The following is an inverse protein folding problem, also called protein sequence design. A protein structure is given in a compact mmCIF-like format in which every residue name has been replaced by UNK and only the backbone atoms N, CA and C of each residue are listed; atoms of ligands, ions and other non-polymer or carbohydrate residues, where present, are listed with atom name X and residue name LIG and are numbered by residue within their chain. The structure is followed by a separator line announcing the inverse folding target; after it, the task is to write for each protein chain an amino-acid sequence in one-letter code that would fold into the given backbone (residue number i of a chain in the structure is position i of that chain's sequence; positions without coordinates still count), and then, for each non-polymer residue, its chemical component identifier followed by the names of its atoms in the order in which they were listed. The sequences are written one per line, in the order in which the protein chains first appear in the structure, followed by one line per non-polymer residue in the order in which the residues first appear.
data_IF_371156652730
#
_entry.id   IF_371156652730
#
_cell.length_a   1.000
_cell.length_b   1.000
_cell.length_c   1.000
_cell.angle_alpha   90.00
_cell.angle_beta   90.00
_cell.angle_gamma   90.00
#
_symmetry.space_group_name_H-M   'P 1'
#
loop_
_entity.id
_entity.type
_entity.pdbx_description
1 polymer ?
#
# COMPACT_ATOMS: atom_id res chain seq x y z
N UNK A 1 -19.77 39.72 -14.93
CA UNK A 1 -20.80 38.39 -14.94
C UNK A 1 -20.03 37.32 -14.67
N UNK A 2 -20.88 36.58 -12.96
CA UNK A 2 -20.02 35.34 -11.98
C UNK A 2 -21.14 34.57 -12.22
N UNK A 3 -21.28 33.28 -12.83
CA UNK A 3 -22.13 32.27 -12.38
C UNK A 3 -22.44 31.88 -10.51
N UNK A 4 -23.21 32.41 -10.64
CA UNK A 4 -23.60 31.86 -9.36
C UNK A 4 -24.35 30.33 -9.52
N UNK A 5 -23.81 29.31 -8.99
CA UNK A 5 -24.13 28.01 -8.73
C UNK A 5 -25.45 27.43 -7.75
N UNK A 6 -26.35 27.12 -8.05
CA UNK A 6 -27.66 27.18 -6.61
C UNK A 6 -27.51 25.53 -5.96
N UNK A 7 -27.32 25.75 -4.78
CA UNK A 7 -27.57 24.60 -3.84
C UNK A 7 -28.80 23.99 -4.08
N UNK A 8 -28.65 22.60 -4.28
CA UNK A 8 -29.74 21.70 -4.42
C UNK A 8 -29.39 20.56 -3.44
N UNK A 9 -30.05 20.24 -2.34
CA UNK A 9 -30.06 19.20 -1.16
C UNK A 9 -30.98 18.28 -1.13
N UNK A 10 -29.80 16.80 -1.41
CA UNK A 10 -30.74 15.69 -1.45
C UNK A 10 -30.06 14.80 -0.66
N UNK A 11 -29.93 14.45 0.36
CA UNK A 11 -30.45 13.43 1.20
C UNK A 11 -29.79 11.87 0.84
N UNK A 12 -28.32 11.79 1.51
CA UNK A 12 -28.01 10.65 2.50
C UNK A 12 -26.10 10.85 2.78
N UNK A 13 -25.53 11.54 3.57
CA UNK A 13 -24.79 11.59 4.20
C UNK A 13 -24.10 10.42 5.26
N UNK A 14 -24.03 9.41 4.77
CA UNK A 14 -23.19 8.75 5.56
C UNK A 14 -22.10 9.67 6.34
N UNK A 15 -22.20 9.89 7.36
CA UNK A 15 -20.96 11.13 8.00
C UNK A 15 -20.12 9.81 7.96
N UNK A 16 -19.12 9.77 6.14
CA UNK A 16 -17.90 8.74 6.66
C UNK A 16 -16.64 9.54 7.19
N UNK A 17 -16.14 9.12 8.30
CA UNK A 17 -15.44 9.63 9.13
C UNK A 17 -14.09 9.68 8.61
N UNK A 18 -13.58 11.02 8.58
CA UNK A 18 -12.53 11.56 7.82
C UNK A 18 -11.05 10.76 7.97
N UNK A 19 -10.61 10.15 6.79
CA UNK A 19 -9.53 8.94 6.73
C UNK A 19 -8.22 9.53 7.96
N UNK A 20 -8.22 10.58 8.10
CA UNK A 20 -7.03 11.03 8.93
C UNK A 20 -7.64 11.03 10.47
N UNK A 21 -8.67 10.22 10.83
CA UNK A 21 -9.66 9.66 12.12
C UNK A 21 -8.41 8.92 12.51
N UNK A 22 -8.06 7.86 11.69
CA UNK A 22 -8.02 6.44 11.79
C UNK A 22 -6.19 6.67 12.40
N UNK A 23 -5.52 7.58 12.03
CA UNK A 23 -4.16 7.91 12.52
C UNK A 23 -4.09 8.20 13.67
N UNK A 24 -5.44 9.17 14.20
CA UNK A 24 -5.37 9.99 16.03
C UNK A 24 -5.88 8.63 16.82
N UNK A 25 -6.29 7.59 16.44
CA UNK A 25 -6.34 6.32 17.48
C UNK A 25 -5.04 5.58 18.01
N UNK A 26 -4.71 5.73 19.38
CA UNK A 26 -3.15 5.34 19.86
C UNK A 26 -3.74 3.72 19.77
N UNK A 27 -2.51 3.33 18.83
CA UNK A 27 -2.71 1.43 19.10
C UNK A 27 -2.95 0.97 20.08
N UNK A 28 -3.88 -0.15 20.25
CA UNK A 28 -4.14 -0.79 20.85
C UNK A 28 -3.12 -1.83 21.31
N UNK A 29 -1.92 -1.72 21.53
CA UNK A 29 -0.24 -2.65 21.88
C UNK A 29 -1.00 -4.25 21.20
N UNK A 30 0.59 -4.22 20.28
CA UNK A 30 1.42 -5.23 19.79
C UNK A 30 1.95 -4.33 18.93
N UNK A 31 3.20 -4.30 19.33
CA UNK A 31 4.12 -3.66 18.46
C UNK A 31 3.95 -1.60 18.24
N UNK A 32 5.12 -1.31 19.12
CA UNK A 32 4.67 0.33 19.28
C UNK A 32 5.19 0.79 17.71
N UNK A 33 4.31 0.84 16.57
CA UNK A 33 4.64 1.69 15.27
C UNK A 33 4.73 2.93 15.20
N UNK A 34 5.53 4.06 15.68
CA UNK A 34 5.33 5.11 15.63
C UNK A 34 5.33 5.91 14.43
N UNK A 35 4.74 6.90 14.06
CA UNK A 35 4.40 7.48 12.89
C UNK A 35 5.44 8.89 12.60
N UNK A 36 6.09 9.12 12.01
CA UNK A 36 6.99 10.47 12.15
C UNK A 36 6.63 11.29 11.10
N UNK A 37 6.06 12.63 11.09
CA UNK A 37 5.83 13.51 10.08
C UNK A 37 6.87 14.02 9.80
N UNK A 38 6.56 13.85 8.49
CA UNK A 38 8.00 14.66 7.43
C UNK A 38 6.94 15.69 7.10
N UNK A 39 7.82 17.08 7.00
CA UNK A 39 7.28 18.38 6.68
C UNK A 39 7.61 18.31 4.93
N UNK A 40 6.24 18.73 4.31
CA UNK A 40 7.01 19.02 2.70
C UNK A 40 7.77 19.96 2.41
N UNK A 41 8.34 19.92 1.37
CA UNK A 41 9.88 21.10 1.10
C UNK A 41 8.79 21.20 -0.11
N UNK A 42 8.91 22.80 -0.91
CA UNK A 42 8.74 23.50 -1.76
C UNK A 42 10.24 24.14 -2.01
N UNK A 43 10.26 24.02 -3.73
CA UNK A 43 11.12 25.13 -3.98
C UNK A 43 10.69 25.49 -5.44
N UNK A 44 10.49 26.74 -5.22
CA UNK A 44 9.74 27.38 -6.77
C UNK A 44 8.16 27.00 -7.24
N UNK A 45 7.61 26.66 -5.41
CA UNK A 45 6.41 25.98 -5.81
C UNK A 45 6.04 24.85 -5.92
N UNK A 46 7.11 24.05 -6.17
CA UNK A 46 7.62 22.55 -6.26
C UNK A 46 7.41 21.63 -5.19
N UNK A 47 6.68 20.61 -5.04
CA UNK A 47 7.08 19.46 -4.23
C UNK A 47 8.31 19.09 -4.82
N UNK A 48 9.15 18.64 -3.67
CA UNK A 48 10.33 18.31 -3.43
C UNK A 48 10.57 16.98 -2.68
N UNK A 49 10.85 16.16 -3.29
CA UNK A 49 10.36 14.48 -2.33
C UNK A 49 12.35 14.43 -2.28
N UNK A 50 13.10 14.47 -1.20
CA UNK A 50 14.37 13.96 -1.15
C UNK A 50 14.75 12.77 -1.89
N UNK A 51 15.82 12.55 -2.70
CA UNK A 51 16.43 11.46 -3.76
C UNK A 51 16.58 10.22 -3.28
N UNK A 52 16.74 10.28 -1.58
CA UNK A 52 17.32 9.03 -0.98
C UNK A 52 15.95 8.33 -0.50
N UNK A 53 14.97 9.21 -0.40
CA UNK A 53 13.97 8.24 0.08
C UNK A 53 13.65 7.50 -1.25
N UNK A 54 13.64 8.01 -2.50
CA UNK A 54 13.69 7.11 -3.53
C UNK A 54 14.77 5.40 -3.61
N UNK A 55 15.89 6.10 -3.14
CA UNK A 55 16.80 4.94 -3.65
C UNK A 55 16.49 4.30 -2.50
N UNK A 56 16.27 3.79 -1.40
CA UNK A 56 16.08 3.64 -0.17
C UNK A 56 14.61 2.93 -0.12
N UNK A 57 13.43 3.46 -1.06
CA UNK A 57 12.14 3.01 -1.38
C UNK A 57 12.22 1.99 -2.11
N UNK A 58 13.18 2.25 -3.35
CA UNK A 58 13.54 1.02 -4.21
C UNK A 58 14.32 -0.10 -4.05
N UNK A 59 14.93 0.40 -3.02
CA UNK A 59 15.85 -1.01 -2.71
C UNK A 59 14.81 -2.10 -1.96
N UNK A 60 13.90 -0.70 -1.08
CA UNK A 60 13.08 -2.58 0.13
C UNK A 60 12.28 -3.14 -0.75
N UNK A 61 11.52 -2.63 -1.84
CA UNK A 61 10.75 -2.75 -3.28
C UNK A 61 11.20 -4.00 -4.17
N UNK A 62 13.19 -3.74 -4.17
CA UNK A 62 13.37 -4.76 -4.95
C UNK A 62 12.82 -5.93 -5.65
N UNK A 63 13.18 -6.81 -4.12
CA UNK A 63 12.12 -8.56 -4.44
C UNK A 63 10.99 -7.83 -3.93
N UNK A 64 10.46 -7.29 -4.39
CA UNK A 64 8.73 -7.21 -4.18
C UNK A 64 8.26 -7.52 -5.74
N UNK A 65 7.26 -9.00 -6.04
CA UNK A 65 6.59 -8.57 -7.35
C UNK A 65 5.09 -8.73 -6.90
N UNK A 66 4.42 -7.64 -7.84
CA UNK A 66 3.12 -7.14 -7.67
C UNK A 66 1.95 -8.39 -8.45
N UNK A 67 1.27 -8.68 -8.03
CA UNK A 67 -0.02 -9.07 -8.77
C UNK A 67 -1.07 -8.70 -8.70
N UNK A 68 -2.19 -9.09 -9.51
CA UNK A 68 -3.41 -9.38 -9.19
C UNK A 68 -4.08 -10.21 -9.96
N UNK A 69 -5.74 -10.40 -9.46
CA UNK A 69 -6.59 -11.68 -10.25
C UNK A 69 -7.22 -11.21 -11.04
N UNK A 70 -7.00 -11.30 -12.55
CA UNK A 70 -8.06 -11.45 -13.40
C UNK A 70 -9.55 -11.61 -12.63
N UNK A 71 -10.16 -12.93 -11.90
CA UNK A 71 -11.12 -12.92 -11.71
C UNK A 71 -11.52 -12.60 -10.06
N UNK A 72 -12.25 -13.73 -9.63
CA UNK A 72 -12.63 -13.47 -8.13
C UNK A 72 -11.31 -13.82 -7.24
N UNK A 73 -11.02 -12.72 -6.43
CA UNK A 73 -9.84 -12.83 -5.24
C UNK A 73 -9.77 -14.42 -5.06
N UNK A 74 -8.88 -15.15 -4.50
CA UNK A 74 -9.05 -16.32 -4.02
C UNK A 74 -8.51 -15.83 -2.37
N UNK A 75 -8.46 -16.66 -1.21
CA UNK A 75 -8.35 -16.74 0.05
C UNK A 75 -6.78 -16.37 -0.11
N UNK A 76 -6.50 -16.20 1.25
CA UNK A 76 -5.18 -15.98 1.43
C UNK A 76 -4.32 -16.73 1.80
N UNK A 77 -4.70 -17.74 2.38
CA UNK A 77 -4.07 -19.55 2.69
C UNK A 77 -4.19 -20.28 1.25
N UNK A 78 -5.05 -19.83 0.12
CA UNK A 78 -4.66 -20.86 -1.15
C UNK A 78 -3.88 -19.63 -2.28
N UNK A 79 -3.73 -18.76 -1.89
CA UNK A 79 -2.91 -17.78 -2.31
C UNK A 79 -1.27 -18.00 -2.19
N UNK A 80 -0.97 -18.34 -0.61
CA UNK A 80 0.03 -18.59 -0.06
C UNK A 80 0.46 -19.64 -0.61
N UNK A 81 -0.01 -20.79 -0.56
CA UNK A 81 -0.17 -22.17 -0.80
C UNK A 81 0.40 -22.73 -2.39
N UNK A 82 -0.53 -21.71 -3.27
CA UNK A 82 -0.21 -21.53 -4.74
C UNK A 82 1.06 -21.17 -5.08
N UNK A 83 1.83 -20.01 -4.30
CA UNK A 83 2.83 -19.20 -4.88
C UNK A 83 3.97 -20.20 -3.90
N UNK A 84 3.82 -20.84 -2.82
CA UNK A 84 4.81 -21.27 -2.01
C UNK A 84 5.51 -22.98 -3.63
N UNK A 85 4.25 -23.37 -3.68
CA UNK A 85 4.17 -24.52 -4.94
C UNK A 85 4.65 -23.96 -6.19
N UNK A 86 4.14 -23.12 -6.58
CA UNK A 86 4.65 -22.71 -8.40
C UNK A 86 5.53 -22.82 -8.32
N UNK A 87 5.97 -21.37 -7.31
CA UNK A 87 7.47 -21.00 -7.64
C UNK A 87 8.40 -21.42 -7.10
N UNK A 88 8.01 -22.92 -6.62
CA UNK A 88 8.90 -23.61 -5.83
C UNK A 88 10.22 -23.29 -4.80
N UNK A 89 9.74 -22.21 -3.99
CA UNK A 89 10.67 -21.48 -3.15
C UNK A 89 11.86 -21.85 -2.11
N UNK A 90 12.95 -21.72 -2.37
CA UNK A 90 13.86 -21.69 -1.37
C UNK A 90 13.79 -20.62 -0.47
N UNK A 91 13.40 -19.94 -0.12
CA UNK A 91 13.03 -19.01 1.26
C UNK A 91 11.57 -18.93 1.42
N UNK A 92 11.03 -18.29 2.03
CA UNK A 92 9.71 -17.66 2.80
C UNK A 92 9.11 -16.43 1.50
N UNK A 93 8.06 -16.36 1.53
CA UNK A 93 7.18 -15.37 1.14
C UNK A 93 6.33 -14.65 2.01
N UNK A 94 6.74 -13.15 1.92
CA UNK A 94 5.85 -12.31 2.75
C UNK A 94 4.45 -12.03 1.60
N UNK A 95 3.24 -11.81 1.78
CA UNK A 95 2.66 -11.51 1.00
C UNK A 95 1.71 -10.40 1.82
N UNK A 96 1.06 -9.22 1.22
CA UNK A 96 1.09 -7.66 1.43
C UNK A 96 -0.18 -7.77 0.82
N UNK A 97 -1.18 -7.05 1.47
CA UNK A 97 -2.55 -6.68 0.25
C UNK A 97 -3.18 -5.22 0.06
N UNK A 98 -2.89 -5.02 -1.12
CA UNK A 98 -3.74 -3.67 -0.88
C UNK A 98 -4.19 -3.26 -1.70
N UNK A 99 -6.30 -3.19 -1.67
CA UNK A 99 -7.28 -3.60 -1.99
C UNK A 99 -7.32 -5.07 -3.13
N UNK A 100 -7.21 -4.60 -4.34
CA UNK A 100 -7.27 -6.12 -5.19
C UNK A 100 -5.71 -6.63 -5.49
N UNK A 101 -4.80 -5.51 -5.46
CA UNK A 101 -3.49 -6.15 -5.40
C UNK A 101 -2.37 -6.91 -4.22
N UNK A 102 -1.69 -7.53 -4.93
CA UNK A 102 -0.88 -8.37 -3.76
C UNK A 102 0.69 -8.56 -4.33
N UNK A 103 1.30 -7.91 -3.37
CA UNK A 103 2.68 -7.64 -3.04
C UNK A 103 3.31 -9.14 -2.31
N UNK A 104 4.21 -9.69 -3.25
CA UNK A 104 4.88 -10.86 -2.94
C UNK A 104 6.30 -10.38 -2.33
N UNK A 105 6.67 -10.38 -1.43
CA UNK A 105 8.12 -9.67 -1.04
C UNK A 105 8.89 -11.42 -1.05
N UNK A 106 9.91 -11.52 -1.42
CA UNK A 106 10.78 -12.45 -1.87
C UNK A 106 11.53 -12.80 -0.82
N UNK A 107 12.45 -13.74 0.34
CA UNK A 107 13.60 -13.41 1.06
C UNK A 107 14.58 -14.04 0.53
N UNK A 108 14.39 -14.56 -0.68
CA UNK A 108 15.03 -15.06 -1.26
C UNK A 108 15.59 -14.30 -2.95
N UNK A 109 16.37 -13.47 -3.18
CA UNK A 109 16.14 -12.75 -4.68
C UNK A 109 16.16 -13.72 -5.63
N UNK A 110 16.42 -15.08 -5.56
CA UNK A 110 16.57 -16.26 -6.58
C UNK A 110 15.00 -16.81 -7.02
N UNK A 111 14.10 -16.88 -5.95
CA UNK A 111 12.43 -17.26 -6.23
C UNK A 111 12.16 -16.51 -6.97
N UNK A 112 12.43 -14.81 -6.70
CA UNK A 112 11.67 -14.19 -7.76
C UNK A 112 12.21 -14.13 -9.58
N UNK A 113 13.30 -14.84 -9.56
CA UNK A 113 13.43 -14.57 -11.40
C UNK A 113 12.43 -15.98 -12.41
N UNK A 114 11.70 -16.60 -10.94
CA UNK A 114 10.90 -17.88 -12.34
C UNK A 114 10.04 -17.29 -12.76
N UNK A 115 9.23 -15.56 -12.81
CA UNK A 115 8.64 -15.25 -13.01
C UNK A 115 8.43 -15.02 -14.70
#
# INVERSE_FOLDING_TARGET
MKPTVVETTETSVTVTKPWNSILKTKPTSVGSQTLNFIPPVFKGGVLQIEEGIFEEGSKDWDETVVGFFLDKRLPYSIVKRMVEKRWNLQGDVEILLDGDLFYFNFSNPEDKSYV
#
